data_IF_872606926135
#
_entry.id   IF_872606926135
#
_cell.length_a   1.000
_cell.length_b   1.000
_cell.length_c   1.000
_cell.angle_alpha   90.00
_cell.angle_beta   90.00
_cell.angle_gamma   90.00
#
_symmetry.space_group_name_H-M   'P 1'
#
loop_
_entity.id
_entity.type
_entity.pdbx_description
1 polymer ?
#
# COMPACT_ATOMS: atom_id res chain seq x y z
N UNK A 1 16.73 -15.46 -2.36
CA UNK A 1 16.26 -14.52 -2.76
C UNK A 1 17.45 -13.38 -3.07
N UNK A 2 17.69 -12.50 -4.18
CA UNK A 2 18.27 -11.61 -4.18
C UNK A 2 17.65 -10.43 -3.19
N UNK A 3 18.56 -9.49 -2.50
CA UNK A 3 17.89 -8.29 -1.84
C UNK A 3 16.81 -7.34 -2.50
N UNK A 4 15.68 -6.98 -1.94
CA UNK A 4 14.68 -5.81 -2.51
C UNK A 4 15.39 -5.01 -3.40
N UNK A 5 14.55 -5.08 -4.55
CA UNK A 5 15.11 -3.66 -5.82
C UNK A 5 15.00 -2.39 -5.37
N UNK A 6 16.21 -1.30 -5.28
CA UNK A 6 15.73 0.17 -4.91
C UNK A 6 16.02 0.78 -6.20
N UNK A 7 14.78 1.32 -6.52
CA UNK A 7 14.34 1.79 -8.22
C UNK A 7 14.28 3.45 -7.99
N UNK A 8 15.25 4.25 -8.46
CA UNK A 8 15.04 5.32 -8.70
C UNK A 8 14.36 6.12 -9.68
N UNK A 9 13.10 6.73 -8.96
CA UNK A 9 11.85 7.05 -9.76
C UNK A 9 12.37 8.40 -10.67
N UNK A 10 13.23 9.23 -10.40
CA UNK A 10 13.59 10.35 -11.41
C UNK A 10 14.51 9.47 -12.34
N UNK A 11 15.37 8.70 -12.56
CA UNK A 11 15.98 8.00 -13.29
C UNK A 11 15.20 6.82 -14.03
N UNK A 12 14.34 6.36 -13.42
CA UNK A 12 13.30 5.50 -14.29
C UNK A 12 12.57 6.70 -15.21
N UNK A 13 12.39 8.08 -15.23
CA UNK A 13 12.29 8.80 -16.37
C UNK A 13 12.78 9.01 -17.66
N UNK A 14 14.24 9.33 -17.21
CA UNK A 14 15.34 9.68 -17.74
C UNK A 14 16.14 8.29 -18.39
N UNK A 15 16.62 7.16 -18.05
CA UNK A 15 17.15 6.45 -18.23
C UNK A 15 16.03 4.66 -18.07
N UNK A 16 16.32 4.49 -19.71
CA UNK A 16 15.25 2.76 -20.25
C UNK A 16 16.16 1.86 -19.22
N UNK A 17 17.29 1.88 -18.51
CA UNK A 17 17.87 0.86 -17.99
C UNK A 17 17.08 0.69 -16.67
N UNK A 18 17.01 2.13 -15.81
CA UNK A 18 16.44 2.46 -14.70
C UNK A 18 14.73 1.80 -14.78
N UNK A 19 13.82 2.01 -15.76
CA UNK A 19 12.62 1.71 -15.96
C UNK A 19 12.49 0.25 -16.45
N UNK A 20 13.20 -0.48 -17.25
CA UNK A 20 13.29 -1.84 -17.45
C UNK A 20 13.55 -2.85 -15.61
N UNK A 21 14.31 -2.21 -15.15
CA UNK A 21 14.71 -2.09 -13.67
C UNK A 21 13.32 -2.59 -13.27
N UNK A 22 12.45 -1.41 -13.21
CA UNK A 22 10.85 -1.00 -12.36
C UNK A 22 10.09 -2.60 -12.39
N UNK A 23 10.61 -2.31 -14.46
CA UNK A 23 9.29 -3.69 -14.95
C UNK A 23 9.62 -4.77 -14.26
N UNK A 24 11.11 -5.42 -14.11
CA UNK A 24 11.38 -6.55 -14.09
C UNK A 24 11.21 -6.66 -12.53
N UNK A 25 11.22 -6.19 -11.37
CA UNK A 25 10.72 -6.12 -9.96
C UNK A 25 9.73 -5.83 -10.34
N UNK A 26 8.52 -5.15 -10.49
CA UNK A 26 7.04 -5.27 -11.02
C UNK A 26 6.55 -6.60 -11.42
N UNK A 27 7.25 -7.22 -11.99
CA UNK A 27 6.76 -8.80 -13.29
C UNK A 27 7.31 -9.75 -12.04
N UNK A 28 8.44 -9.90 -12.16
CA UNK A 28 9.41 -10.72 -11.21
C UNK A 28 8.58 -10.89 -9.55
N UNK A 29 8.80 -10.01 -8.69
CA UNK A 29 8.63 -9.80 -7.18
C UNK A 29 7.45 -8.84 -6.78
N UNK A 30 6.80 -8.26 -7.46
CA UNK A 30 5.44 -7.28 -6.90
C UNK A 30 6.12 -6.66 -5.99
N UNK A 31 6.90 -6.16 -6.01
CA UNK A 31 7.51 -5.66 -4.48
C UNK A 31 9.05 -4.93 -5.00
N UNK A 32 8.79 -3.56 -4.56
CA UNK A 32 10.77 -2.94 -4.49
C UNK A 32 10.62 -1.64 -3.90
N UNK A 33 11.89 -1.23 -3.40
CA UNK A 33 11.78 0.08 -2.85
C UNK A 33 12.24 1.17 -3.86
N UNK A 34 11.44 2.18 -3.70
CA UNK A 34 11.97 3.43 -4.45
C UNK A 34 12.26 4.72 -3.71
N UNK A 35 13.49 5.11 -4.67
CA UNK A 35 14.04 6.38 -4.14
C UNK A 35 14.17 7.72 -5.13
N UNK A 36 14.49 9.00 -4.96
CA UNK A 36 14.18 9.44 -6.14
C UNK A 36 12.92 10.15 -5.62
N UNK A 37 12.05 10.04 -5.14
CA UNK A 37 10.32 10.04 -5.26
C UNK A 37 10.24 11.58 -4.63
N UNK A 38 10.67 12.60 -4.41
CA UNK A 38 10.44 13.87 -4.11
C UNK A 38 10.04 14.33 -2.88
N UNK A 39 9.51 13.07 -2.00
CA UNK A 39 8.83 13.36 -0.68
C UNK A 39 10.30 13.62 0.40
N UNK A 40 9.99 14.72 0.97
CA UNK A 40 11.06 15.14 1.76
C UNK A 40 11.08 14.28 2.85
N UNK A 41 12.56 14.35 3.29
CA UNK A 41 12.99 13.85 4.29
C UNK A 41 12.42 13.91 5.77
N UNK A 42 12.29 15.54 6.33
CA UNK A 42 12.04 16.32 7.12
C UNK A 42 11.00 15.64 7.07
N UNK A 43 9.65 15.80 6.45
CA UNK A 43 8.62 15.42 6.57
C UNK A 43 8.39 14.03 6.60
N UNK A 44 8.84 13.20 6.13
CA UNK A 44 8.93 11.49 6.54
C UNK A 44 9.02 11.42 8.21
N UNK A 45 10.32 12.16 8.62
CA UNK A 45 10.99 12.37 10.01
C UNK A 45 9.56 12.46 11.18
N UNK A 46 8.91 14.05 10.46
CA UNK A 46 7.93 14.48 11.10
C UNK A 46 6.55 14.10 11.42
N UNK A 47 6.44 12.92 10.04
CA UNK A 47 5.29 11.80 10.48
C UNK A 47 5.08 11.05 11.14
N UNK A 48 6.36 10.06 10.96
CA UNK A 48 6.99 9.37 12.12
C UNK A 48 6.75 9.51 13.62
N UNK A 49 7.04 11.07 13.99
CA UNK A 49 6.75 11.50 15.02
C UNK A 49 5.48 11.76 15.63
N UNK A 50 5.12 12.34 14.61
CA UNK A 50 3.13 12.33 14.47
C UNK A 50 2.57 11.91 14.84
N UNK A 51 2.60 10.15 14.05
CA UNK A 51 2.21 8.94 14.44
C UNK A 51 2.37 8.24 15.83
N UNK A 52 3.43 8.39 16.43
CA UNK A 52 4.22 8.17 17.38
C UNK A 52 3.16 8.95 18.46
N UNK A 53 2.98 10.25 18.62
CA UNK A 53 2.55 11.01 19.11
C UNK A 53 0.69 10.48 19.25
N UNK A 54 0.72 10.47 18.44
CA UNK A 54 -0.82 10.22 17.84
C UNK A 54 -1.21 9.04 18.30
N UNK A 55 -0.80 7.86 18.60
CA UNK A 55 -0.81 6.79 19.10
C UNK A 55 -0.57 6.50 20.84
N UNK A 56 0.28 7.29 21.19
CA UNK A 56 0.88 7.68 22.71
C UNK A 56 -0.34 8.91 23.21
N UNK A 57 -1.26 9.36 22.47
CA UNK A 57 -2.92 9.75 23.24
C UNK A 57 -3.42 8.46 24.45
N UNK A 58 -3.78 9.35 25.77
CA UNK A 58 -4.73 8.28 26.28
C UNK A 58 -5.87 7.81 25.37
N UNK A 59 -6.16 6.44 26.04
CA UNK A 59 -6.83 5.49 25.09
C UNK A 59 -8.40 6.38 25.03
N UNK A 60 -8.86 7.11 26.12
CA UNK A 60 -10.24 8.14 25.75
C UNK A 60 -10.16 9.03 24.33
N UNK A 61 -8.74 9.29 24.58
CA UNK A 61 -8.56 10.88 23.44
C UNK A 61 -8.35 9.77 21.68
N UNK A 62 -7.66 8.68 21.87
CA UNK A 62 -7.79 7.93 20.71
C UNK A 62 -9.23 7.43 20.10
N UNK A 63 -10.11 6.42 21.39
CA UNK A 63 -11.55 6.35 20.46
C UNK A 63 -12.32 7.73 20.66
N UNK A 64 -12.12 9.14 20.81
CA UNK A 64 -12.62 10.12 20.41
C UNK A 64 -12.41 10.85 19.20
N UNK A 65 -10.73 9.83 18.08
CA UNK A 65 -11.12 9.90 16.95
C UNK A 65 -11.58 8.84 16.16
N UNK A 66 -12.64 8.19 16.52
CA UNK A 66 -13.30 6.89 15.89
C UNK A 66 -14.11 7.63 15.30
N UNK A 67 -14.33 7.20 14.07
CA UNK A 67 -15.33 7.96 13.21
C UNK A 67 -15.84 9.20 12.88
N UNK A 68 -14.41 9.72 12.85
CA UNK A 68 -14.01 11.33 13.05
C UNK A 68 -14.31 12.23 11.40
N UNK A 69 -15.20 10.89 10.40
CA UNK A 69 -15.64 11.32 8.90
C UNK A 69 -16.53 10.05 8.79
N UNK A 70 -17.18 9.64 8.30
CA UNK A 70 -18.13 8.57 7.62
C UNK A 70 -17.07 7.14 7.57
N UNK A 71 -16.75 6.19 8.25
CA UNK A 71 -16.19 5.07 8.25
C UNK A 71 -14.36 5.18 8.13
N UNK A 72 -13.88 6.21 8.68
CA UNK A 72 -12.54 7.07 8.37
C UNK A 72 -12.12 7.32 10.04
N UNK A 73 -11.30 6.75 10.69
CA UNK A 73 -10.82 7.09 12.23
C UNK A 73 -9.69 5.93 12.95
N UNK A 74 -9.82 6.40 14.27
CA UNK A 74 -9.29 5.21 14.79
C UNK A 74 -10.10 3.96 14.60
N UNK A 75 -9.34 2.83 14.60
CA UNK A 75 -9.65 1.68 15.29
C UNK A 75 -8.81 1.10 16.57
N UNK A 76 -9.51 0.37 17.41
CA UNK A 76 -9.19 -0.06 17.95
C UNK A 76 -8.12 -1.32 18.23
N UNK A 77 -7.70 -1.89 19.22
CA UNK A 77 -7.56 -3.19 19.19
C UNK A 77 -8.81 -4.08 19.51
N UNK A 78 -8.77 -5.54 18.67
CA UNK A 78 -10.00 -6.13 18.88
C UNK A 78 -9.35 -7.34 19.36
N UNK A 79 -10.51 -8.18 19.32
CA UNK A 79 -10.33 -9.99 19.95
C UNK A 79 -10.19 -10.43 18.94
N UNK A 80 -9.87 -10.06 17.91
CA UNK A 80 -9.41 -10.90 16.27
C UNK A 80 -8.20 -10.35 15.62
N UNK A 81 -7.73 -9.09 16.30
CA UNK A 81 -6.29 -8.83 16.29
C UNK A 81 -6.16 -7.57 17.22
N UNK A 82 -5.54 -8.52 18.60
CA UNK A 82 -5.61 -7.87 19.91
C UNK A 82 -4.65 -7.04 19.74
N UNK A 83 -3.30 -6.76 18.96
CA UNK A 83 -1.99 -6.19 19.28
C UNK A 83 -2.16 -5.19 18.37
N UNK A 84 -2.98 -4.98 17.41
CA UNK A 84 -3.31 -4.04 16.24
C UNK A 84 -4.19 -3.20 16.29
N UNK A 85 -3.75 -1.59 16.20
CA UNK A 85 -4.47 -0.51 16.30
C UNK A 85 -4.04 0.53 15.14
N UNK A 86 -4.95 1.16 14.34
CA UNK A 86 -4.48 2.26 13.56
C UNK A 86 -5.47 3.62 13.05
N UNK A 87 -5.09 4.02 12.60
CA UNK A 87 -5.84 5.30 12.18
C UNK A 87 -5.99 5.09 10.78
N UNK A 88 -7.35 4.89 10.14
CA UNK A 88 -7.78 4.68 8.31
C UNK A 88 -8.23 6.16 8.24
N UNK A 89 -8.48 6.24 7.06
CA UNK A 89 -8.49 7.54 6.02
C UNK A 89 -9.50 6.77 4.49
N UNK A 90 -10.26 7.10 4.21
CA UNK A 90 -11.09 6.83 2.98
C UNK A 90 -11.96 7.98 2.82
N UNK A 91 -11.77 8.97 1.62
CA UNK A 91 -10.50 8.60 0.07
C UNK A 91 -9.93 9.42 0.65
N UNK A 92 -8.62 8.74 0.73
CA UNK A 92 -7.12 9.72 0.70
C UNK A 92 -6.97 10.44 -0.75
N UNK A 93 -7.28 9.76 -1.85
CA UNK A 93 -7.92 10.68 -3.10
C UNK A 93 -8.15 12.10 -3.01
N UNK A 94 -9.18 12.44 -2.11
CA UNK A 94 -9.96 13.14 -2.27
C UNK A 94 -9.40 14.56 -0.97
N UNK A 95 -9.15 15.32 -1.96
CA UNK A 95 -8.66 16.46 -0.82
C UNK A 95 -9.58 17.30 -0.27
N UNK A 96 -10.73 16.85 -0.44
CA UNK A 96 -12.20 17.61 0.77
C UNK A 96 -12.17 16.65 2.08
N UNK A 97 -11.68 15.09 1.42
CA UNK A 97 -11.93 14.40 2.82
C UNK A 97 -10.59 13.82 3.37
N UNK A 98 -9.60 14.57 2.73
CA UNK A 98 -8.08 14.84 3.67
C UNK A 98 -8.07 15.86 4.46
N UNK A 99 -8.62 17.12 4.20
CA UNK A 99 -9.18 18.13 4.76
C UNK A 99 -10.23 17.97 6.04
N UNK A 100 -10.81 17.26 5.50
CA UNK A 100 -12.54 16.62 6.78
C UNK A 100 -11.66 16.19 7.60
N UNK A 101 -10.79 14.67 7.68
CA UNK A 101 -10.43 14.13 8.28
C UNK A 101 -9.59 14.75 9.00
N UNK A 102 -7.88 15.33 8.85
CA UNK A 102 -7.32 16.37 9.71
C UNK A 102 -7.98 17.29 10.60
N UNK A 103 -8.83 18.30 9.62
CA UNK A 103 -9.54 19.07 10.54
C UNK A 103 -10.27 18.32 11.80
N UNK A 104 -11.09 17.42 12.25
CA UNK A 104 -11.74 16.46 12.67
C UNK A 104 -11.08 15.60 13.99
N UNK A 105 -9.54 15.59 13.55
CA UNK A 105 -8.71 14.77 14.25
C UNK A 105 -8.86 15.93 15.41
N UNK A 106 -8.76 14.87 16.82
CA UNK A 106 -8.60 15.44 18.01
C UNK A 106 -6.78 15.34 18.15
N UNK A 107 -6.50 15.95 17.67
CA UNK A 107 -5.04 16.19 17.98
C UNK A 107 -4.01 17.89 17.79
N UNK A 108 -3.54 17.66 18.49
CA UNK A 108 -2.53 19.21 17.87
C UNK A 108 -2.08 19.50 16.81
N UNK A 109 -2.87 20.96 16.45
CA UNK A 109 -2.60 21.47 14.72
C UNK A 109 -1.23 21.20 14.49
N UNK A 110 -0.03 21.08 14.41
CA UNK A 110 1.23 20.44 14.01
C UNK A 110 1.34 19.20 13.69
N UNK A 111 0.56 17.85 14.13
CA UNK A 111 0.11 16.74 13.99
C UNK A 111 -0.68 16.91 13.11
N UNK A 112 -1.68 17.28 12.86
CA UNK A 112 -3.42 17.29 12.29
C UNK A 112 -2.57 17.82 10.62
N UNK A 113 -1.29 18.79 10.41
CA UNK A 113 -0.87 19.52 9.48
C UNK A 113 0.12 18.63 8.61
N UNK A 114 0.84 18.11 9.88
CA UNK A 114 1.54 17.20 8.98
C UNK A 114 1.00 15.67 8.34
N UNK A 115 -0.22 15.31 8.77
CA UNK A 115 -0.57 14.03 8.53
C UNK A 115 -1.49 14.62 6.72
N UNK A 116 -1.89 15.85 6.81
CA UNK A 116 -2.64 16.44 5.87
C UNK A 116 -1.54 16.09 4.72
N UNK A 117 -0.15 16.92 5.02
CA UNK A 117 0.74 17.46 3.96
C UNK A 117 1.43 15.82 3.73
N UNK A 118 1.88 15.24 4.43
CA UNK A 118 2.44 13.87 4.59
C UNK A 118 1.27 13.23 3.36
N UNK A 119 0.18 13.21 3.54
CA UNK A 119 -1.20 12.64 3.22
C UNK A 119 -0.89 12.63 1.15
N UNK A 120 -1.01 13.98 1.20
CA UNK A 120 -0.87 14.63 -0.21
C UNK A 120 0.12 14.22 -0.78
N UNK A 121 1.92 14.73 -0.15
CA UNK A 121 2.71 13.77 -1.07
C UNK A 121 2.71 12.47 -1.29
N UNK A 122 2.30 11.57 -0.15
CA UNK A 122 1.91 10.13 -0.65
C UNK A 122 1.00 10.15 -2.13
N UNK A 123 0.16 10.50 -2.14
CA UNK A 123 -0.75 10.78 -3.19
C UNK A 123 0.16 10.79 -4.74
N UNK A 124 0.79 11.73 -4.77
CA UNK A 124 1.29 12.68 -5.80
C UNK A 124 2.23 11.41 -5.80
N UNK A 125 3.27 10.60 -5.00
CA UNK A 125 3.96 9.64 -4.62
C UNK A 125 3.52 8.35 -5.74
N UNK A 126 2.15 8.01 -5.11
CA UNK A 126 1.64 6.98 -5.57
C UNK A 126 0.98 6.15 -6.86
N UNK A 127 0.60 8.00 -7.68
CA UNK A 127 0.34 8.02 -8.57
C UNK A 127 1.49 7.98 -9.66
N UNK A 128 2.46 8.79 -9.21
CA UNK A 128 3.66 8.41 -10.31
C UNK A 128 4.10 7.21 -10.59
N UNK A 129 4.34 6.80 -9.79
CA UNK A 129 4.80 5.23 -9.26
C UNK A 129 3.17 4.53 -10.08
N UNK A 130 2.15 4.41 -10.21
CA UNK A 130 1.18 3.98 -11.19
C UNK A 130 1.56 3.84 -12.54
N UNK A 131 1.70 5.57 -12.68
CA UNK A 131 1.60 6.26 -14.24
C UNK A 131 3.33 5.49 -15.00
N UNK A 132 4.12 5.08 -14.16
CA UNK A 132 5.29 4.58 -14.49
C UNK A 132 5.13 3.37 -14.98
N UNK A 133 4.73 1.94 -14.21
CA UNK A 133 4.33 1.21 -14.06
C UNK A 133 3.51 1.07 -15.59
N UNK A 134 2.49 1.44 -15.50
CA UNK A 134 1.58 1.81 -16.73
C UNK A 134 2.49 1.97 -18.09
N UNK A 135 3.10 3.17 -18.01
CA UNK A 135 3.90 3.37 -19.58
C UNK A 135 4.97 2.66 -19.57
N UNK A 136 5.90 1.44 -18.43
CA UNK A 136 6.48 0.55 -18.61
C UNK A 136 5.64 -0.70 -19.57
N UNK A 137 4.31 -1.13 -19.43
CA UNK A 137 3.80 -1.85 -19.71
C UNK A 137 3.31 -1.65 -21.35
N UNK A 138 3.36 -0.10 -21.70
CA UNK A 138 3.50 -0.18 -23.34
C UNK A 138 2.05 0.56 -23.18
N UNK A 139 1.29 1.41 -21.87
CA UNK A 139 0.21 2.61 -22.27
C UNK A 139 1.00 3.63 -22.54
N UNK A 140 0.25 4.64 -23.54
CA UNK A 140 0.77 6.20 -23.44
C UNK A 140 0.74 7.00 -22.75
N UNK A 141 2.19 7.66 -22.46
CA UNK A 141 1.95 8.21 -21.06
C UNK A 141 1.05 9.39 -20.88
N UNK A 142 0.49 10.12 -21.88
CA UNK A 142 -1.15 11.07 -21.40
C UNK A 142 -2.20 10.35 -21.43
N UNK A 143 -2.48 9.07 -21.32
CA UNK A 143 -3.42 8.39 -20.75
C UNK A 143 -3.13 7.51 -19.49
N UNK A 144 -2.16 7.42 -19.10
CA UNK A 144 -1.58 6.66 -17.92
C UNK A 144 -1.39 7.99 -16.87
N UNK A 145 -0.80 9.02 -16.93
CA UNK A 145 -0.66 10.22 -16.36
C UNK A 145 -2.09 10.71 -15.54
N UNK A 146 -2.88 10.38 -16.31
CA UNK A 146 -4.63 11.41 -15.36
C UNK A 146 -4.91 9.54 -15.19
N UNK A 147 -4.88 8.73 -15.61
CA UNK A 147 -5.41 7.67 -14.90
C UNK A 147 -6.04 7.04 -13.71
N UNK A 148 -4.80 6.87 -13.02
CA UNK A 148 -4.89 6.90 -11.50
C UNK A 148 -5.30 7.82 -10.81
N UNK A 149 -5.25 9.15 -10.97
CA UNK A 149 -5.22 10.45 -10.34
C UNK A 149 -6.54 10.50 -9.66
N UNK A 150 -7.69 9.63 -9.87
CA UNK A 150 -8.91 10.17 -9.20
C UNK A 150 -9.25 8.41 -8.59
N UNK A 151 -8.43 7.52 -8.93
CA UNK A 151 -8.89 6.22 -7.93
C UNK A 151 -8.44 6.23 -6.55
N UNK A 152 -9.91 5.55 -5.93
CA UNK A 152 -9.84 6.05 -4.60
C UNK A 152 -9.01 5.38 -3.85
N UNK A 153 -8.10 6.29 -2.58
CA UNK A 153 -7.28 5.86 -1.51
C UNK A 153 -7.18 5.00 -0.92
N UNK A 154 -7.10 4.58 0.05
CA UNK A 154 -6.92 4.20 1.67
C UNK A 154 -5.71 4.58 2.03
N UNK A 155 -5.86 5.74 3.05
CA UNK A 155 -4.73 6.06 3.94
C UNK A 155 -4.78 5.17 5.41
N UNK A 156 -3.58 4.47 5.35
CA UNK A 156 -3.44 3.66 6.65
C UNK A 156 -2.65 4.09 7.51
N UNK A 157 -2.44 4.34 8.71
CA UNK A 157 -1.58 4.58 9.85
C UNK A 157 -1.59 3.47 11.26
N UNK A 158 -0.61 2.46 11.18
CA UNK A 158 -0.79 1.38 11.88
C UNK A 158 0.46 1.44 12.93
N UNK A 159 -0.19 0.53 14.18
CA UNK A 159 0.68 0.26 15.35
C UNK A 159 0.21 -1.06 15.56
N UNK A 160 0.89 -1.71 16.02
CA UNK A 160 1.06 -3.35 16.40
C UNK A 160 2.33 -3.45 18.21
N UNK A 161 1.45 -3.33 19.00
CA UNK A 161 1.87 -3.35 20.17
C UNK A 161 2.35 -4.49 20.60
N UNK A 162 3.60 -5.07 19.91
CA UNK A 162 4.51 -5.88 20.59
C UNK A 162 5.08 -6.15 21.83
N UNK A 163 5.20 -7.14 22.64
CA UNK A 163 5.68 -7.14 24.09
C UNK A 163 6.52 -8.80 23.51
N UNK A 164 7.05 -8.92 24.54
CA UNK A 164 8.28 -10.59 25.20
C UNK A 164 7.21 -11.23 24.89
N UNK A 165 6.50 -11.40 24.83
CA UNK A 165 5.58 -12.56 25.13
C UNK A 165 5.19 -12.73 23.48
N UNK A 166 4.85 -11.81 22.50
CA UNK A 166 4.64 -11.59 21.27
C UNK A 166 5.92 -11.96 19.82
N UNK A 167 6.84 -11.77 20.70
CA UNK A 167 8.24 -12.25 19.97
C UNK A 167 8.69 -13.75 18.80
N UNK A 168 8.89 -13.62 18.12
CA UNK A 168 8.30 -15.13 16.97
C UNK A 168 6.96 -15.33 16.72
N UNK A 169 6.33 -14.41 17.19
CA UNK A 169 4.99 -14.43 16.33
C UNK A 169 4.29 -13.86 15.17
N UNK A 170 3.08 -14.25 14.31
CA UNK A 170 3.16 -13.49 13.34
C UNK A 170 1.93 -12.31 13.59
N UNK A 171 2.58 -11.17 13.40
CA UNK A 171 1.83 -9.85 14.01
C UNK A 171 0.84 -9.54 12.71
N UNK A 172 0.88 -10.04 11.40
CA UNK A 172 0.11 -10.09 10.40
C UNK A 172 0.66 -11.14 9.38
N UNK A 173 -0.86 -11.96 9.19
CA UNK A 173 -1.01 -13.19 8.47
C UNK A 173 -0.32 -12.82 6.82
N UNK A 174 -0.51 -14.15 6.55
CA UNK A 174 0.17 -14.14 4.88
C UNK A 174 -1.54 -13.28 4.57
N UNK A 175 -0.60 -12.93 3.17
CA UNK A 175 -1.90 -11.92 2.79
C UNK A 175 -1.30 -11.29 1.14
N UNK A 176 -2.36 -10.54 0.19
CA UNK A 176 -1.97 -9.81 -0.84
C UNK A 176 -2.58 -8.62 -0.72
N UNK A 177 -2.12 -7.41 -1.10
CA UNK A 177 -3.61 -6.36 -1.04
C UNK A 177 -3.96 -6.46 -2.15
N UNK A 178 -5.69 -6.23 -1.72
CA UNK A 178 -6.49 -6.53 -2.73
C UNK A 178 -6.92 -5.38 -3.80
N UNK A 179 -5.99 -4.38 -3.76
CA UNK A 179 -5.98 -3.14 -4.41
C UNK A 179 -4.66 -3.31 -5.46
N UNK A 180 -4.41 -1.72 -5.85
CA UNK A 180 -3.71 -1.82 -7.18
C UNK A 180 -2.10 -2.01 -6.47
N UNK A 181 -1.44 -1.00 -6.14
CA UNK A 181 -0.56 -0.84 -5.56
C UNK A 181 -0.54 0.00 -4.31
N UNK A 182 0.66 -0.35 -3.29
CA UNK A 182 0.83 -0.05 -2.10
C UNK A 182 1.91 0.90 -1.62
N UNK A 183 2.02 2.10 -1.30
CA UNK A 183 3.29 2.54 -0.70
C UNK A 183 3.32 3.03 1.05
N UNK A 184 4.29 1.93 1.36
CA UNK A 184 4.43 1.75 2.46
C UNK A 184 5.85 2.26 2.94
N UNK A 185 5.48 3.21 3.93
CA UNK A 185 6.47 3.76 5.37
C UNK A 185 6.65 3.10 6.46
N UNK A 186 7.71 2.20 7.00
CA UNK A 186 8.57 1.13 7.46
C UNK A 186 8.80 2.02 8.88
N UNK A 187 8.71 1.68 9.82
CA UNK A 187 9.32 2.00 11.35
C UNK A 187 11.09 1.52 10.80
N UNK A 188 12.07 2.25 11.34
CA UNK A 188 13.39 2.45 11.13
C UNK A 188 13.87 1.72 12.57
N UNK A 189 13.18 1.17 13.41
CA UNK A 189 13.77 0.80 14.63
C UNK A 189 13.31 -0.75 14.73
N UNK A 190 12.37 -1.21 13.66
CA UNK A 190 11.72 -2.34 14.15
C UNK A 190 10.98 -2.53 12.56
N UNK A 191 11.68 -3.77 12.05
CA UNK A 191 11.21 -4.56 10.73
C UNK A 191 10.19 -5.35 10.86
N UNK A 192 10.84 -6.11 10.16
CA UNK A 192 9.45 -7.85 10.25
C UNK A 192 8.37 -7.71 9.40
N UNK A 193 8.62 -7.10 8.53
CA UNK A 193 7.94 -7.34 6.79
C UNK A 193 8.70 -8.48 6.36
N UNK A 194 8.07 -9.34 5.61
CA UNK A 194 8.49 -10.43 4.49
C UNK A 194 7.65 -10.64 3.50
N UNK A 195 8.41 -10.91 2.34
CA UNK A 195 7.88 -11.00 1.10
C UNK A 195 8.08 -12.07 0.73
N UNK A 196 7.27 -13.20 0.11
CA UNK A 196 7.35 -14.50 -0.58
C UNK A 196 8.17 -14.44 -1.73
N UNK A 197 8.97 -15.49 -2.09
CA UNK A 197 9.98 -15.21 -3.62
C UNK A 197 8.65 -16.12 -4.44
N UNK A 198 8.55 -15.68 -5.58
CA UNK A 198 7.33 -16.05 -6.76
C UNK A 198 7.27 -17.57 -6.96
N UNK A 199 8.93 -18.01 -7.41
CA UNK A 199 9.36 -19.43 -7.92
C UNK A 199 10.02 -20.32 -6.53
N UNK A 200 9.83 -19.97 -5.46
CA UNK A 200 9.94 -21.07 -4.41
C UNK A 200 8.44 -21.03 -3.04
N UNK A 201 8.10 -19.39 -3.18
CA UNK A 201 7.22 -19.58 -2.25
C UNK A 201 7.74 -19.22 -1.05
N UNK A 202 9.00 -19.08 -0.29
CA UNK A 202 9.68 -19.08 0.64
C UNK A 202 9.92 -17.32 1.55
N UNK A 203 9.06 -17.28 2.44
CA UNK A 203 9.77 -15.67 2.92
C UNK A 203 10.78 -15.16 3.38
N UNK A 204 11.19 -13.78 2.23
CA UNK A 204 12.68 -13.34 2.83
C UNK A 204 12.06 -11.88 3.28
N UNK A 205 12.90 -11.60 4.49
CA UNK A 205 12.85 -10.41 5.08
C UNK A 205 13.00 -9.38 4.57
N UNK A 206 12.15 -8.26 4.64
CA UNK A 206 12.54 -6.82 3.80
C UNK A 206 13.18 -5.78 4.69
N UNK A 207 14.55 -5.40 4.84
CA UNK A 207 15.41 -4.66 5.66
C UNK A 207 14.88 -3.48 5.23
N UNK A 208 14.74 -2.67 6.45
CA UNK A 208 14.22 -1.22 5.84
C UNK A 208 15.61 -0.24 5.62
N UNK A 209 14.98 -0.02 4.54
CA UNK A 209 16.61 1.54 3.99
C UNK A 209 15.73 2.82 4.26
N UNK A 210 16.52 3.39 4.86
CA UNK A 210 16.38 5.28 5.33
C UNK A 210 15.80 5.79 4.20
N UNK A 211 14.86 6.46 4.42
CA UNK A 211 14.57 7.62 3.45
C UNK A 211 14.17 7.06 2.00
N UNK A 212 13.56 5.73 1.77
CA UNK A 212 12.77 5.07 1.25
C UNK A 212 11.55 5.00 1.21
N UNK A 213 10.72 4.27 0.33
CA UNK A 213 9.36 3.61 0.32
C UNK A 213 9.54 2.07 -0.14
N UNK A 214 8.67 1.61 0.16
CA UNK A 214 8.05 -0.27 0.14
C UNK A 214 7.29 0.10 -1.20
N UNK A 215 7.02 -0.62 -2.02
CA UNK A 215 6.11 -0.50 -3.02
C UNK A 215 5.46 -1.90 -2.94
N UNK A 216 4.36 -2.42 -2.99
CA UNK A 216 3.91 -3.69 -3.27
C UNK A 216 2.72 -3.58 -4.34
N UNK A 217 3.08 -4.62 -5.28
CA UNK A 217 1.53 -4.74 -5.73
C UNK A 217 0.66 -5.45 -5.78
N UNK A 218 -0.46 -5.33 -5.68
CA UNK A 218 -1.97 -5.96 -5.06
C UNK A 218 -2.13 -6.93 -5.97
N UNK A 219 -3.61 -7.29 -5.79
CA UNK A 219 -4.44 -8.41 -6.97
C UNK A 219 -5.16 -7.33 -7.99
N UNK A 220 -5.63 -6.07 -7.85
CA UNK A 220 -5.85 -5.43 -8.99
C UNK A 220 -4.60 -5.16 -10.19
N UNK A 221 -3.55 -4.98 -9.56
CA UNK A 221 -2.53 -4.93 -10.36
C UNK A 221 -2.52 -5.90 -11.28
N UNK A 222 -2.58 -7.18 -10.81
CA UNK A 222 -2.26 -8.40 -11.29
C UNK A 222 -3.55 -8.63 -12.81
N UNK A 223 -5.02 -8.38 -12.33
CA UNK A 223 -5.83 -8.14 -12.71
C UNK A 223 -6.21 -7.06 -14.08
N UNK A 224 -5.65 -5.60 -13.40
CA UNK A 224 -5.62 -4.65 -14.62
C UNK A 224 -4.61 -5.41 -15.31
N UNK A 225 -3.31 -5.39 -15.34
CA UNK A 225 -2.20 -5.71 -16.23
C UNK A 225 -2.54 -6.94 -17.13
N UNK A 226 -3.51 -7.76 -17.04
CA UNK A 226 -3.53 -9.07 -17.62
C UNK A 226 -2.42 -10.22 -17.42
N UNK A 227 -2.05 -10.06 -15.52
CA UNK A 227 -1.33 -10.95 -15.44
C UNK A 227 0.30 -10.28 -15.74
N UNK A 228 0.29 -9.23 -16.28
CA UNK A 228 2.21 -9.07 -16.45
C UNK A 228 2.40 -8.58 -14.98
N UNK A 229 1.67 -8.12 -14.10
CA UNK A 229 2.13 -7.28 -12.74
C UNK A 229 2.00 -8.94 -11.90
N UNK A 230 2.84 -8.85 -10.79
CA UNK A 230 3.12 -9.50 -10.13
C UNK A 230 2.05 -9.76 -8.51
N UNK A 231 0.96 -9.74 -8.27
CA UNK A 231 0.56 -9.58 -6.72
C UNK A 231 1.64 -9.76 -5.46
N UNK A 232 2.23 -8.99 -5.20
CA UNK A 232 3.25 -9.92 -3.50
C UNK A 232 2.73 -10.54 -2.31
N UNK A 233 2.82 -11.69 -2.15
CA UNK A 233 2.28 -12.65 -1.13
C UNK A 233 3.07 -11.78 0.46
N UNK A 234 2.71 -11.04 1.23
CA UNK A 234 3.78 -10.82 2.40
C UNK A 234 2.97 -11.26 3.74
N UNK A 235 3.56 -10.93 5.26
CA UNK A 235 3.42 -11.13 6.35
C UNK A 235 4.03 -9.67 7.13
N UNK A 236 3.90 -9.89 8.43
CA UNK A 236 4.71 -9.15 9.42
C UNK A 236 4.87 -9.97 10.54
N UNK A 237 6.10 -10.46 10.68
CA UNK A 237 6.79 -11.38 12.12
C UNK A 237 6.96 -10.05 12.99
N UNK A 238 6.69 -10.44 14.49
CA UNK A 238 7.01 -10.05 15.79
C UNK A 238 8.42 -10.48 15.89
N UNK A 239 9.69 -9.52 15.52
CA UNK A 239 11.04 -9.49 15.42
C UNK A 239 11.71 -9.21 17.05
N UNK A 240 10.81 -7.92 17.59
CA UNK A 240 11.45 -7.34 19.01
C UNK A 240 10.24 -7.36 19.60
N UNK A 241 10.18 -6.78 20.98
CA UNK A 241 9.30 -6.69 21.60
C UNK A 241 9.25 -5.17 22.21
N UNK A 242 8.87 -4.53 20.91
CA UNK A 242 8.93 -3.00 21.14
C UNK A 242 7.50 -2.56 20.13
N UNK A 243 7.02 -1.62 19.94
CA UNK A 243 5.77 -1.07 19.16
C UNK A 243 6.30 -1.25 17.18
N UNK A 244 5.84 -1.18 16.55
CA UNK A 244 6.01 -1.22 15.31
C UNK A 244 5.27 -0.40 14.85
N UNK A 245 5.47 0.58 14.20
CA UNK A 245 4.37 1.52 13.60
C UNK A 245 4.82 1.11 12.34
N UNK A 246 3.93 1.40 11.15
CA UNK A 246 3.53 1.86 9.36
C UNK A 246 3.03 2.71 8.95
N UNK A 247 3.35 3.41 8.19
CA UNK A 247 2.19 4.88 7.52
C UNK A 247 2.09 3.89 6.05
N UNK A 248 0.45 3.41 5.76
CA UNK A 248 0.49 2.73 4.34
C UNK A 248 -0.27 3.46 3.76
N UNK A 249 -0.43 4.11 2.31
CA UNK A 249 -1.32 4.33 1.16
C UNK A 249 -1.64 3.40 0.37
N UNK A 250 -2.69 2.74 -0.08
CA UNK A 250 -3.19 2.05 -0.61
C UNK A 250 -4.20 2.72 -2.28
N UNK A 251 -3.45 2.33 -3.25
CA UNK A 251 -4.05 2.79 -4.54
C UNK A 251 -5.23 1.45 -4.64
N UNK A 252 -6.19 1.94 -4.68
CA UNK A 252 -7.07 0.93 -4.76
C UNK A 252 -7.38 0.22 -6.15
N UNK A 253 -8.75 1.01 -6.46
CA UNK A 253 -9.21 0.21 -8.25
C UNK A 253 -9.54 2.04 -9.15
N UNK A 254 -10.10 1.70 -9.98
CA UNK A 254 -11.02 2.34 -10.59
C UNK A 254 -12.10 3.06 -10.18
N UNK A 255 -12.32 4.39 -10.24
CA UNK A 255 -13.50 5.25 -9.68
C UNK A 255 -14.95 4.91 -9.55
N UNK A 256 -14.73 4.02 -11.11
CA UNK A 256 -16.42 3.46 -11.59
C UNK A 256 -16.30 2.37 -10.87
N UNK A 257 -15.42 1.44 -10.10
CA UNK A 257 -15.28 0.56 -9.68
C UNK A 257 -15.15 -0.91 -10.53
N UNK A 258 -14.60 -0.22 -11.76
CA UNK A 258 -14.73 -1.48 -12.83
C UNK A 258 -13.33 -1.77 -12.89
N UNK A 259 -13.21 -2.86 -12.58
CA UNK A 259 -11.59 -3.82 -12.81
C UNK A 259 -11.59 -4.25 -14.36
N UNK A 260 -10.47 -3.66 -15.07
CA UNK A 260 -10.66 -4.44 -16.68
C UNK A 260 -9.51 -4.43 -16.82
N UNK A 261 -8.59 -5.29 -17.43
CA UNK A 261 -7.27 -4.97 -18.54
C UNK A 261 -7.64 -4.00 -20.00
N UNK A 262 -6.56 -2.64 -20.12
CA UNK A 262 -6.58 -2.12 -21.09
C UNK A 262 -6.66 -3.24 -22.08
N UNK A 263 -6.68 -2.50 -23.37
CA UNK A 263 -7.04 -3.67 -24.83
C UNK A 263 -5.75 -3.60 -25.31
N UNK A 264 -4.42 -2.73 -25.09
CA UNK A 264 -2.89 -2.68 -24.88
C UNK A 264 -2.68 -3.77 -24.52
N UNK A 265 -2.95 -4.05 -23.63
CA UNK A 265 -1.56 -4.97 -22.63
C UNK A 265 -2.21 -6.58 -23.11
N UNK A 266 -3.76 -6.84 -24.04
CA UNK A 266 -3.88 -8.14 -24.26
C UNK A 266 -3.14 -8.70 -25.65
N UNK A 267 -3.45 -7.22 -26.22
CA UNK A 267 -2.97 -7.63 -27.69
C UNK A 267 -3.74 -8.25 -28.64
N UNK A 268 -3.28 -8.43 -30.31
CA UNK A 268 -3.82 -8.81 -31.35
C UNK A 268 -3.71 -10.64 -31.05
N UNK A 269 -4.53 -11.42 -30.49
CA UNK A 269 -5.04 -12.84 -30.66
C UNK A 269 -4.49 -13.34 -28.96
N UNK A 270 -4.36 -12.46 -27.98
CA UNK A 270 -4.80 -12.92 -26.82
C UNK A 270 -6.21 -12.90 -26.09
N UNK A 271 -6.33 -14.03 -25.04
CA UNK A 271 -7.28 -14.20 -24.60
C UNK A 271 -6.94 -12.95 -23.35
N UNK A 272 -7.82 -12.59 -22.68
CA UNK A 272 -7.98 -11.46 -20.98
C UNK A 272 -7.78 -12.82 -20.38
N UNK A 273 -7.39 -12.84 -19.18
CA UNK A 273 -7.03 -14.10 -18.30
C UNK A 273 -8.08 -13.87 -17.35
N UNK A 274 -8.84 -12.37 -16.91
CA UNK A 274 -9.70 -12.30 -15.97
C UNK A 274 -10.90 -11.40 -16.54
N UNK A 275 -12.16 -11.84 -16.21
CA UNK A 275 -13.09 -11.36 -16.36
C UNK A 275 -13.08 -9.50 -15.89
N UNK A 276 -14.21 -9.13 -16.53
CA UNK A 276 -14.35 -7.65 -15.88
C UNK A 276 -15.36 -8.14 -15.15
N UNK A 277 -14.67 -7.18 -13.55
CA UNK A 277 -15.07 -7.44 -11.79
C UNK A 277 -15.37 -5.85 -11.53
N UNK A 278 -16.45 -5.59 -10.39
CA UNK A 278 -16.45 -4.95 -9.77
C UNK A 278 -15.71 -5.37 -8.16
N UNK A 279 -14.45 -3.66 -8.45
CA UNK A 279 -13.59 -3.77 -7.04
C UNK A 279 -14.36 -4.37 -5.53
N UNK A 280 -15.27 -3.80 -5.41
CA UNK A 280 -15.98 -3.72 -4.15
C UNK A 280 -16.53 -5.20 -3.95
N UNK A 281 -17.25 -6.23 -5.15
CA UNK A 281 -17.45 -7.16 -5.39
C UNK A 281 -16.26 -8.26 -4.68
N UNK A 282 -15.05 -8.12 -5.32
CA UNK A 282 -14.05 -8.53 -5.14
C UNK A 282 -13.32 -8.76 -3.60
N UNK A 283 -13.56 -7.43 -3.20
CA UNK A 283 -13.48 -7.32 -1.55
C UNK A 283 -14.59 -8.26 -0.86
N UNK A 284 -15.44 -8.19 -1.13
CA UNK A 284 -17.08 -9.27 -0.93
C UNK A 284 -16.44 -10.55 -0.72
N UNK A 285 -15.57 -10.95 -2.09
CA UNK A 285 -15.53 -12.24 -2.41
C UNK A 285 -14.35 -12.84 -1.58
N UNK A 286 -13.14 -12.10 -1.68
CA UNK A 286 -12.11 -12.47 -0.53
C UNK A 286 -12.53 -12.69 0.80
N UNK A 287 -13.54 -11.50 1.47
CA UNK A 287 -14.41 -11.76 3.00
C UNK A 287 -14.97 -12.68 3.03
N UNK A 288 -15.60 -13.26 2.12
CA UNK A 288 -16.65 -14.72 2.16
C UNK A 288 -16.05 -15.55 2.42
N UNK A 289 -14.86 -16.12 1.26
CA UNK A 289 -14.44 -17.31 1.44
C UNK A 289 -13.06 -16.85 1.94
N UNK A 290 -12.48 -15.96 2.99
CA UNK A 290 -11.43 -15.97 3.62
C UNK A 290 -10.29 -16.13 2.92
N UNK A 291 -9.98 -16.21 1.25
CA UNK A 291 -8.72 -16.73 0.65
C UNK A 291 -8.10 -14.99 0.51
N UNK A 292 -7.15 -14.43 1.28
CA UNK A 292 -6.75 -13.12 1.55
C UNK A 292 -5.38 -13.20 0.69
N UNK A 293 -4.70 -14.43 0.06
CA UNK A 293 -3.62 -14.05 -0.40
C UNK A 293 -3.64 -14.42 -2.17
N UNK A 294 -4.58 -13.65 -2.78
CA UNK A 294 -4.65 -13.71 -4.16
C UNK A 294 -5.33 -14.77 -4.80
N UNK A 295 -5.91 -15.57 -3.94
CA UNK A 295 -6.62 -16.87 -4.55
C UNK A 295 -7.88 -16.85 -5.16
N UNK A 296 -8.42 -16.01 -4.72
CA UNK A 296 -9.89 -15.64 -5.02
C UNK A 296 -9.70 -14.88 -6.54
N UNK A 297 -8.07 -14.58 -7.01
CA UNK A 297 -8.41 -13.98 -8.41
C UNK A 297 -9.22 -15.41 -9.33
N UNK A 298 -8.44 -16.39 -9.13
CA UNK A 298 -8.55 -17.42 -9.80
C UNK A 298 -10.39 -17.40 -10.24
N UNK A 299 -10.85 -17.28 -9.46
CA UNK A 299 -12.42 -17.62 -8.91
C UNK A 299 -13.16 -16.23 -10.41
N UNK A 300 -12.16 -15.55 -10.92
CA UNK A 300 -12.59 -14.31 -11.62
C UNK A 300 -11.67 -14.94 -13.17
N UNK A 301 -11.00 -16.02 -13.47
CA UNK A 301 -10.66 -16.33 -14.43
C UNK A 301 -11.99 -16.22 -15.80
N UNK A 302 -11.05 -15.60 -16.85
CA UNK A 302 -12.26 -15.42 -18.42
C UNK A 302 -12.33 -16.42 -19.16
#
# INVERSE_FOLDING_TARGET
>A
MAGIPVIDLQLAAAAPEEAARLRDAAQRLGCFRVAGHGVPRVLQDDMKAAVRALFDLPDDAKRRNADVISGSGYVAPSATNPLYEAFGLYDAASPADVDAFCASLHAPPHIRETIRRYAEKTHGLIVDVAAKLAAGLGLEEPEADRMFQDWPCQFRINRYNYTPDTVGETGVQVHTDSGFLTVLQEDDRVGGLEVADLDTGEFAPVDPVPGTFLVNLGDVATAWSNGALHNVRHRVQCVAAVPRVSIALFLLAPKDDVVRAPDAFVGAGSHRLFRTFGYDDYRRLRQSTGEHAGEALARLAA
#
